data_IF_135402214624
#
_entry.id   IF_135402214624
#
_cell.length_a   1.000
_cell.length_b   1.000
_cell.length_c   1.000
_cell.angle_alpha   90.00
_cell.angle_beta   90.00
_cell.angle_gamma   90.00
#
_symmetry.space_group_name_H-M   'P 1'
#
loop_
_entity.id
_entity.type
_entity.pdbx_description
1 polymer ?
#
# COMPACT_ATOMS: atom_id res chain seq x y z
N UNK A 1 -24.08 23.66 4.86
CA UNK A 1 -24.04 22.22 5.64
C UNK A 1 -22.47 21.88 6.01
N UNK A 2 -21.96 22.69 6.90
CA UNK A 2 -20.77 21.60 7.29
C UNK A 2 -20.71 19.55 8.14
N UNK A 3 -19.28 19.93 6.99
CA UNK A 3 -18.84 18.67 7.12
C UNK A 3 -18.56 18.00 8.24
N UNK A 4 -19.10 17.04 9.21
CA UNK A 4 -18.16 17.14 10.94
C UNK A 4 -16.96 16.48 10.99
N UNK A 5 -16.43 16.58 10.24
CA UNK A 5 -14.73 15.46 10.05
C UNK A 5 -14.23 16.23 11.19
N UNK A 6 -14.27 17.96 11.92
CA UNK A 6 -13.74 18.57 13.04
C UNK A 6 -13.92 18.33 14.37
N UNK A 7 -14.40 17.26 14.75
CA UNK A 7 -14.75 16.81 16.22
C UNK A 7 -13.88 15.84 16.65
N UNK A 8 -13.19 14.96 15.72
CA UNK A 8 -12.40 13.91 15.99
C UNK A 8 -10.81 14.08 16.39
N UNK A 9 -10.26 14.94 15.00
CA UNK A 9 -9.05 15.52 15.43
C UNK A 9 -8.96 16.85 15.70
N UNK A 10 -9.46 17.44 16.68
CA UNK A 10 -9.04 18.72 17.11
C UNK A 10 -7.05 19.29 17.63
N UNK A 11 -7.02 20.32 17.32
CA UNK A 11 -5.72 21.45 17.20
C UNK A 11 -5.07 20.76 18.27
N UNK A 12 -5.61 20.15 19.41
CA UNK A 12 -5.14 19.77 20.48
C UNK A 12 -5.08 18.51 20.55
N UNK A 13 -5.48 17.57 19.95
CA UNK A 13 -5.41 15.91 19.71
C UNK A 13 -3.98 16.13 18.51
N UNK A 14 -4.30 16.85 17.41
CA UNK A 14 -2.71 16.91 16.52
C UNK A 14 -1.86 17.41 17.30
N UNK A 15 -1.85 18.36 18.33
CA UNK A 15 -0.72 18.65 18.88
C UNK A 15 0.23 17.41 19.49
N UNK A 16 -1.26 16.36 20.46
CA UNK A 16 -0.49 15.52 21.26
C UNK A 16 -0.08 14.48 20.62
N UNK A 17 -0.62 13.98 19.26
CA UNK A 17 -0.30 12.95 18.39
C UNK A 17 1.14 13.42 17.94
N UNK A 18 1.40 14.82 17.35
CA UNK A 18 2.47 15.20 17.19
C UNK A 18 4.25 14.80 18.30
N UNK A 19 3.66 15.32 19.32
CA UNK A 19 4.38 15.12 20.53
C UNK A 19 4.82 13.64 20.70
N UNK A 20 3.77 13.12 20.52
CA UNK A 20 4.36 10.68 20.71
C UNK A 20 4.88 10.74 19.77
N UNK A 21 4.39 11.22 18.37
CA UNK A 21 5.65 10.76 17.15
C UNK A 21 6.76 10.96 17.43
N UNK A 22 6.99 12.60 17.37
CA UNK A 22 8.31 13.22 17.76
C UNK A 22 9.20 12.26 18.79
N UNK A 23 8.95 11.74 19.97
CA UNK A 23 9.62 11.51 21.40
C UNK A 23 9.92 10.12 20.42
N UNK A 24 9.04 9.36 19.69
CA UNK A 24 8.98 7.73 19.72
C UNK A 24 10.28 8.12 18.29
N UNK A 25 10.21 8.68 16.92
CA UNK A 25 11.26 9.10 16.06
C UNK A 25 12.35 9.14 17.06
N UNK A 26 12.30 10.17 18.05
CA UNK A 26 13.65 10.74 18.91
C UNK A 26 14.56 9.34 19.57
N UNK A 27 13.65 8.43 20.08
CA UNK A 27 14.36 7.31 20.95
C UNK A 27 14.59 6.60 19.75
N UNK A 28 14.09 6.00 19.01
CA UNK A 28 14.26 5.61 17.50
C UNK A 28 15.72 5.92 16.60
N UNK A 29 15.83 7.38 16.47
CA UNK A 29 16.82 7.39 16.12
C UNK A 29 17.90 7.60 17.01
N UNK A 30 18.46 7.78 18.21
CA UNK A 30 18.93 7.28 18.92
C UNK A 30 19.94 6.01 18.90
N UNK A 31 19.04 4.84 18.76
CA UNK A 31 19.18 3.55 18.44
C UNK A 31 19.49 3.28 16.91
N UNK A 32 18.87 4.09 15.94
CA UNK A 32 18.97 3.93 14.91
C UNK A 32 20.70 4.40 14.57
N UNK A 33 20.85 5.33 15.03
CA UNK A 33 22.45 6.01 14.83
C UNK A 33 23.67 4.85 16.07
N UNK A 34 23.49 3.98 16.69
CA UNK A 34 24.52 3.73 17.44
C UNK A 34 24.15 1.71 16.36
N UNK A 35 23.09 1.38 16.23
CA UNK A 35 23.46 0.42 15.36
C UNK A 35 23.74 0.63 13.85
N UNK A 36 23.66 1.53 13.24
CA UNK A 36 23.83 2.31 12.27
C UNK A 36 25.80 2.03 11.64
N UNK A 37 26.58 2.33 12.58
CA UNK A 37 28.22 2.71 13.10
C UNK A 37 28.37 0.78 13.11
N UNK A 38 27.53 0.64 13.70
CA UNK A 38 27.72 -1.29 13.73
C UNK A 38 27.32 -1.80 12.98
N UNK A 39 26.16 -2.00 12.02
CA UNK A 39 26.09 -2.14 10.43
C UNK A 39 26.92 -2.11 9.72
N UNK A 40 27.55 -0.92 9.83
CA UNK A 40 28.36 -0.58 8.62
C UNK A 40 29.66 -1.11 8.92
N UNK A 41 30.14 -1.24 9.97
CA UNK A 41 31.64 -1.88 10.77
C UNK A 41 31.19 -3.07 9.96
N UNK A 42 30.08 -4.03 10.15
CA UNK A 42 29.85 -5.57 9.37
C UNK A 42 29.78 -5.18 8.20
N UNK A 43 29.40 -4.38 7.51
CA UNK A 43 29.47 -3.89 5.90
C UNK A 43 30.91 -4.66 5.47
N UNK A 44 31.75 -3.36 5.82
CA UNK A 44 32.81 -2.96 6.18
C UNK A 44 34.16 -4.65 5.88
N UNK A 45 33.63 -4.95 7.23
CA UNK A 45 34.05 -6.42 7.30
C UNK A 45 34.06 -7.84 6.65
N UNK A 46 32.24 -7.65 5.68
CA UNK A 46 32.23 -8.59 4.79
C UNK A 46 33.10 -8.26 3.56
N UNK A 47 32.83 -6.91 2.71
CA UNK A 47 33.75 -6.50 1.97
C UNK A 47 35.36 -6.86 1.95
N UNK A 48 35.95 -6.54 3.23
CA UNK A 48 37.37 -7.02 3.45
C UNK A 48 37.55 -8.18 3.55
N UNK A 49 37.01 -9.06 4.17
CA UNK A 49 36.99 -10.34 4.44
C UNK A 49 36.65 -11.24 3.16
N UNK A 50 37.87 -12.67 2.78
CA UNK A 50 37.34 -13.30 1.49
C UNK A 50 35.85 -13.99 2.15
N UNK A 51 35.01 -13.78 0.93
CA UNK A 51 33.93 -14.09 0.89
C UNK A 51 33.73 -15.92 1.33
N UNK A 52 33.43 -16.31 1.84
CA UNK A 52 33.80 -17.76 2.51
C UNK A 52 31.88 -18.47 1.97
N UNK A 53 30.96 -17.73 1.37
CA UNK A 53 29.88 -18.15 0.82
C UNK A 53 30.77 -18.43 -0.93
N UNK A 54 30.56 -19.32 -1.28
CA UNK A 54 29.93 -19.53 -3.10
C UNK A 54 29.71 -19.33 -3.57
N UNK A 55 29.88 -18.43 -4.69
CA UNK A 55 29.45 -17.01 -5.79
C UNK A 55 28.40 -18.66 -6.06
N UNK A 56 27.35 -18.18 -6.56
CA UNK A 56 25.97 -18.56 -7.37
C UNK A 56 26.00 -18.97 -8.48
N UNK A 57 26.06 -20.20 -8.87
CA UNK A 57 26.26 -20.59 -10.04
C UNK A 57 25.02 -19.61 -11.71
N UNK A 58 24.27 -19.11 -11.19
CA UNK A 58 23.00 -18.35 -12.10
C UNK A 58 23.85 -17.27 -12.48
N UNK A 59 23.82 -16.41 -13.11
CA UNK A 59 23.73 -14.74 -13.54
C UNK A 59 22.45 -14.19 -12.47
N UNK A 60 22.89 -13.20 -11.78
CA UNK A 60 21.77 -12.39 -11.07
C UNK A 60 20.98 -11.29 -11.57
N UNK A 61 21.34 -11.56 -13.27
CA UNK A 61 21.22 -10.12 -13.98
C UNK A 61 18.97 -10.20 -13.51
N UNK A 62 18.70 -9.10 -12.92
CA UNK A 62 17.22 -9.05 -12.93
C UNK A 62 16.68 -8.31 -14.21
N UNK A 63 15.95 -8.89 -15.12
CA UNK A 63 15.50 -8.21 -16.07
C UNK A 63 14.75 -6.61 -15.41
N UNK A 64 15.25 -5.83 -16.10
CA UNK A 64 15.33 -3.63 -16.04
C UNK A 64 14.32 -3.55 -16.74
N UNK A 65 12.56 -3.26 -16.13
CA UNK A 65 11.62 -3.20 -16.72
C UNK A 65 11.58 -1.73 -16.57
N UNK A 66 11.09 -0.96 -17.66
CA UNK A 66 10.58 0.45 -17.46
C UNK A 66 9.59 0.73 -17.01
N UNK A 67 9.59 1.22 -15.72
CA UNK A 67 8.66 2.05 -14.79
C UNK A 67 7.25 2.00 -15.42
N UNK A 68 7.20 2.74 -16.90
CA UNK A 68 5.67 2.73 -17.65
C UNK A 68 5.12 1.66 -17.94
N UNK A 69 6.11 0.25 -17.86
CA UNK A 69 5.08 -0.72 -18.36
C UNK A 69 4.31 -1.11 -17.56
N UNK A 70 3.09 -1.36 -18.18
CA UNK A 70 1.81 -1.74 -18.02
C UNK A 70 1.67 -3.19 -17.22
N UNK A 71 1.31 -3.61 -16.13
CA UNK A 71 0.82 -4.30 -15.78
C UNK A 71 -0.12 -5.23 -15.39
N UNK A 72 -1.47 -4.44 -15.66
CA UNK A 72 -2.97 -4.42 -16.08
C UNK A 72 -3.42 -2.53 -16.11
N UNK A 73 -4.39 -2.89 -16.95
CA UNK A 73 -5.36 -1.34 -16.85
C UNK A 73 -6.80 -2.29 -17.08
N UNK A 74 -7.69 -1.21 -16.76
CA UNK A 74 -9.25 -1.67 -16.81
C UNK A 74 -9.53 -0.69 -16.24
N UNK A 75 -11.55 -0.26 -16.90
CA UNK A 75 -12.39 0.31 -16.31
C UNK A 75 -13.19 -0.95 -14.87
N UNK A 76 -12.96 -0.66 -14.13
CA UNK A 76 -13.46 -1.41 -13.04
C UNK A 76 -14.30 -0.90 -11.83
N UNK A 77 -15.61 -1.61 -11.51
CA UNK A 77 -16.39 -0.87 -10.51
C UNK A 77 -15.46 -0.79 -9.09
N UNK A 78 -15.60 0.61 -8.49
CA UNK A 78 -14.78 1.10 -7.56
C UNK A 78 -15.41 1.69 -6.44
N UNK A 79 -15.25 1.14 -4.73
CA UNK A 79 -15.41 1.73 -4.05
C UNK A 79 -14.44 1.59 -2.98
N UNK A 80 -14.38 3.11 -2.11
CA UNK A 80 -13.40 3.31 -1.28
C UNK A 80 -14.38 3.60 0.12
N UNK A 81 -13.51 3.71 1.41
CA UNK A 81 -14.01 3.63 2.45
C UNK A 81 -14.84 5.57 2.53
N UNK A 82 -13.75 6.32 2.18
CA UNK A 82 -14.08 7.85 2.18
C UNK A 82 -15.12 7.95 1.20
N UNK A 83 -15.51 6.92 0.10
CA UNK A 83 -16.90 7.69 -0.46
C UNK A 83 -18.46 6.70 0.29
N UNK A 84 -18.68 7.19 1.11
CA UNK A 84 -19.32 6.88 1.78
C UNK A 84 -20.19 5.36 1.52
N UNK A 85 -19.17 3.91 1.27
CA UNK A 85 -19.92 2.78 1.05
C UNK A 85 -20.54 2.13 -0.06
N UNK A 86 -21.53 3.59 -0.37
CA UNK A 86 -22.97 3.06 -0.61
C UNK A 86 -23.03 3.63 -2.04
N UNK A 87 -21.78 4.21 -2.91
CA UNK A 87 -21.89 4.53 -4.63
C UNK A 87 -20.43 3.79 -4.78
N UNK A 88 -20.59 2.48 -5.45
CA UNK A 88 -19.89 2.07 -6.43
C UNK A 88 -19.66 3.01 -7.34
N UNK A 89 -18.41 3.40 -8.13
CA UNK A 89 -18.17 4.14 -9.31
C UNK A 89 -17.01 3.34 -10.24
N UNK A 90 -17.63 3.05 -11.49
CA UNK A 90 -16.59 3.02 -12.61
C UNK A 90 -15.78 4.01 -12.66
N UNK A 91 -14.52 3.54 -12.33
CA UNK A 91 -12.91 4.16 -12.59
C UNK A 91 -12.01 3.33 -13.32
N UNK A 92 -11.28 4.27 -13.90
CA UNK A 92 -9.98 3.44 -14.81
C UNK A 92 -9.01 3.19 -13.63
N UNK A 93 -8.29 2.02 -13.82
CA UNK A 93 -7.34 1.79 -12.95
C UNK A 93 -5.97 1.42 -13.95
N UNK A 94 -5.19 1.88 -13.37
CA UNK A 94 -4.00 0.90 -13.86
C UNK A 94 -2.62 0.80 -12.92
N UNK A 95 -2.27 -0.27 -12.97
CA UNK A 95 -1.01 -1.08 -12.17
C UNK A 95 0.17 -1.28 -13.33
N UNK A 96 1.26 -0.66 -13.00
CA UNK A 96 2.17 -0.19 -13.49
C UNK A 96 3.46 -0.89 -12.93
N UNK A 97 5.00 -0.90 -13.48
CA UNK A 97 5.89 -1.45 -13.16
C UNK A 97 6.99 -0.74 -11.87
N UNK A 98 6.21 0.81 -11.57
CA UNK A 98 6.53 1.26 -10.51
C UNK A 98 5.95 0.79 -9.08
N UNK A 99 4.95 -0.14 -9.37
CA UNK A 99 3.94 -0.87 -8.51
C UNK A 99 3.19 -0.17 -7.82
N UNK A 100 2.48 0.78 -7.99
CA UNK A 100 1.85 1.64 -7.64
C UNK A 100 0.70 1.43 -8.16
N UNK A 101 -0.94 1.38 -8.02
CA UNK A 101 -2.35 1.32 -8.24
C UNK A 101 -2.74 3.02 -8.07
N UNK A 102 -2.71 3.37 -9.65
CA UNK A 102 -3.72 5.06 -10.15
C UNK A 102 -4.71 4.44 -10.05
N UNK A 103 -5.58 5.51 -9.88
CA UNK A 103 -7.41 5.18 -10.28
C UNK A 103 -7.26 6.31 -10.43
N UNK A 104 -7.86 6.68 -12.17
CA UNK A 104 -8.44 7.41 -12.95
C UNK A 104 -10.21 7.88 -12.97
N UNK A 105 -10.43 8.66 -12.82
CA UNK A 105 -11.91 9.35 -13.03
C UNK A 105 -12.61 8.19 -14.27
N UNK A 106 -11.48 8.38 -15.59
CA UNK A 106 -12.26 7.39 -16.54
C UNK A 106 -11.28 7.37 -17.29
N UNK A 107 -11.30 6.29 -17.83
CA UNK A 107 -9.74 6.09 -19.38
C UNK A 107 -9.65 7.45 -20.46
N UNK A 108 -10.71 8.43 -20.41
CA UNK A 108 -10.78 9.76 -20.91
C UNK A 108 -9.98 10.33 -20.48
N UNK A 109 -9.58 10.37 -19.01
CA UNK A 109 -8.92 11.60 -18.23
C UNK A 109 -7.49 10.92 -18.19
N UNK A 110 -7.74 9.87 -17.95
CA UNK A 110 -5.90 9.17 -18.15
C UNK A 110 -5.64 9.76 -19.40
N UNK A 111 -6.07 9.38 -20.72
CA UNK A 111 -5.61 9.65 -22.00
C UNK A 111 -5.24 11.11 -22.60
N UNK A 112 -5.74 11.78 -21.70
CA UNK A 112 -5.72 13.68 -21.42
C UNK A 112 -4.53 13.84 -21.32
N UNK A 113 -4.04 12.82 -20.11
CA UNK A 113 -2.50 12.66 -19.23
C UNK A 113 -2.97 13.59 -18.13
N UNK A 114 -4.48 13.70 -17.35
CA UNK A 114 -4.76 14.66 -16.35
C UNK A 114 -4.25 13.29 -15.02
N UNK A 115 -3.97 14.01 -14.32
CA UNK A 115 -3.62 13.38 -12.53
C UNK A 115 -4.53 12.46 -12.25
N UNK A 116 -4.26 11.16 -11.86
CA UNK A 116 -4.94 10.47 -11.15
C UNK A 116 -5.81 10.73 -9.87
N UNK A 117 -6.61 10.39 -10.16
CA UNK A 117 -7.62 10.48 -8.57
C UNK A 117 -7.43 10.43 -7.61
N UNK A 118 -6.37 9.29 -7.49
CA UNK A 118 -5.91 8.70 -6.23
C UNK A 118 -4.63 7.68 -6.66
N UNK A 119 -3.79 7.73 -5.82
CA UNK A 119 -2.31 6.87 -6.06
C UNK A 119 -2.34 5.76 -4.60
N UNK A 120 -2.43 4.93 -5.04
CA UNK A 120 -2.34 3.57 -3.47
C UNK A 120 -1.04 3.02 -3.73
N UNK A 121 -0.32 3.47 -2.69
CA UNK A 121 1.04 2.36 -2.24
C UNK A 121 1.02 1.08 -1.66
N UNK A 122 0.98 0.15 -2.36
CA UNK A 122 0.95 -0.67 -1.87
C UNK A 122 1.76 -1.44 -1.31
N UNK A 123 2.05 -1.33 0.00
CA UNK A 123 3.32 -1.66 0.73
C UNK A 123 2.34 -2.26 2.10
N UNK A 124 2.93 -3.44 2.42
CA UNK A 124 1.98 -3.66 3.86
C UNK A 124 0.56 -4.43 3.65
N UNK A 125 0.26 -4.08 2.03
CA UNK A 125 -1.10 -4.69 1.91
C UNK A 125 -1.70 -5.60 1.80
N UNK A 126 -2.68 -6.13 2.05
CA UNK A 126 -3.57 -7.56 2.23
C UNK A 126 -4.55 -6.94 1.27
N UNK A 127 -5.16 -8.81 1.09
CA UNK A 127 -6.15 -8.59 -0.39
C UNK A 127 -6.91 -9.62 0.27
N UNK A 128 -8.48 -9.58 -0.21
CA UNK A 128 -9.37 -10.96 0.11
C UNK A 128 -9.83 -11.28 -0.82
N UNK A 129 -10.34 -12.21 -1.11
CA UNK A 129 -11.67 -12.31 -2.34
C UNK A 129 -13.02 -12.32 -1.90
N UNK A 130 -13.09 -13.11 -0.31
CA UNK A 130 -14.36 -12.94 0.53
C UNK A 130 -14.35 -11.72 1.24
N UNK A 131 -15.81 -11.03 1.27
CA UNK A 131 -16.44 -10.16 2.10
C UNK A 131 -15.68 -10.71 3.58
N UNK A 132 -17.14 -11.57 3.95
CA UNK A 132 -16.35 -12.47 5.44
C UNK A 132 -15.31 -12.38 5.62
N UNK A 133 -13.82 -12.67 5.05
CA UNK A 133 -12.95 -12.63 5.75
C UNK A 133 -11.82 -11.11 5.76
N UNK A 134 -12.63 -10.30 4.68
CA UNK A 134 -11.88 -9.21 4.52
C UNK A 134 -12.46 -8.35 6.14
N UNK A 135 -13.82 -8.45 6.22
CA UNK A 135 -14.76 -8.23 7.22
C UNK A 135 -14.54 -8.11 8.72
N UNK A 136 -13.71 -9.65 8.91
CA UNK A 136 -13.29 -10.34 10.00
C UNK A 136 -11.77 -9.85 10.35
N UNK A 137 -10.86 -9.31 9.32
CA UNK A 137 -10.13 -8.96 9.46
C UNK A 137 -9.66 -7.11 9.86
N UNK A 138 -11.08 -6.68 9.14
CA UNK A 138 -11.68 -5.16 9.85
C UNK A 138 -11.75 -5.52 11.02
N UNK A 139 -12.58 -6.19 11.29
CA UNK A 139 -12.98 -5.90 12.84
C UNK A 139 -11.76 -6.23 13.71
N UNK A 140 -10.96 -7.34 13.43
CA UNK A 140 -9.41 -8.00 14.67
C UNK A 140 -9.31 -6.23 14.52
N UNK A 141 -8.73 -5.42 13.42
CA UNK A 141 -7.90 -4.63 13.52
C UNK A 141 -8.37 -3.21 13.98
N UNK A 142 -9.82 -3.20 14.01
CA UNK A 142 -10.47 -1.54 14.72
C UNK A 142 -10.54 -2.51 16.00
N UNK A 143 -10.55 -3.57 16.82
CA UNK A 143 -10.77 -4.01 17.95
C UNK A 143 -9.85 -3.50 18.89
N UNK A 144 -8.43 -3.65 18.83
CA UNK A 144 -7.59 -2.69 19.22
C UNK A 144 -7.57 -1.55 19.13
N UNK A 145 -8.27 -0.85 18.82
CA UNK A 145 -8.43 1.24 18.66
C UNK A 145 -10.00 1.26 19.27
N UNK A 146 -11.20 0.87 18.88
CA UNK A 146 -12.42 1.34 19.08
C UNK A 146 -12.78 1.08 20.55
N UNK A 147 -12.23 0.46 21.54
CA UNK A 147 -12.66 0.03 22.59
C UNK A 147 -13.76 -0.77 22.86
N UNK A 148 -14.31 -1.55 21.82
CA UNK A 148 -15.81 -1.89 21.29
C UNK A 148 -16.62 -1.52 21.14
N UNK A 149 -16.49 -0.12 20.59
CA UNK A 149 -18.13 0.54 19.88
C UNK A 149 -18.05 -0.36 18.81
N UNK A 150 -19.05 -0.87 18.29
CA UNK A 150 -19.58 -1.32 17.53
C UNK A 150 -19.95 -0.48 16.52
N UNK A 151 -19.60 -0.40 15.61
CA UNK A 151 -20.12 0.46 14.46
C UNK A 151 -21.29 -0.29 13.95
N UNK A 152 -22.16 0.56 13.67
CA UNK A 152 -23.31 -0.50 12.86
C UNK A 152 -22.71 -0.08 11.49
N UNK A 153 -22.18 -1.22 11.17
CA UNK A 153 -21.84 -1.16 10.14
C UNK A 153 -22.82 -1.50 8.85
N UNK A 154 -23.41 -0.87 8.28
CA UNK A 154 -24.55 -0.40 7.45
C UNK A 154 -24.02 -1.38 6.22
N UNK A 155 -24.41 -2.62 6.10
CA UNK A 155 -23.69 -3.07 5.13
C UNK A 155 -24.15 -2.44 3.78
N UNK A 156 -23.21 -2.45 3.05
CA UNK A 156 -22.75 -2.00 1.16
C UNK A 156 -23.55 -3.06 0.91
N UNK A 157 -24.07 -3.18 0.29
CA UNK A 157 -25.43 -3.89 -0.90
C UNK A 157 -24.04 -4.64 -1.54
N UNK A 158 -23.58 -5.28 -1.48
CA UNK A 158 -22.60 -6.03 -2.31
C UNK A 158 -23.70 -6.99 -2.96
N UNK A 159 -23.63 -6.33 -4.20
CA UNK A 159 -23.90 -7.34 -5.10
C UNK A 159 -23.56 -9.07 -5.19
N UNK A 160 -24.51 -10.12 -5.14
CA UNK A 160 -24.21 -11.10 -4.89
C UNK A 160 -23.62 -11.96 -5.84
N UNK A 161 -23.90 -11.59 -7.14
CA UNK A 161 -23.38 -11.73 -8.43
C UNK A 161 -22.19 -11.30 -8.60
N UNK A 162 -21.76 -10.48 -7.73
CA UNK A 162 -20.16 -9.14 -8.43
C UNK A 162 -18.95 -10.44 -8.06
N UNK A 163 -17.91 -10.47 -8.88
CA UNK A 163 -16.07 -11.11 -8.17
C UNK A 163 -15.72 -9.83 -7.40
N UNK A 164 -15.77 -9.47 -5.94
CA UNK A 164 -14.87 -8.70 -5.55
C UNK A 164 -13.47 -8.91 -5.29
N UNK A 165 -12.36 -8.02 -4.85
CA UNK A 165 -11.10 -7.79 -4.86
C UNK A 165 -11.05 -6.85 -3.62
N UNK A 166 -10.97 -7.18 -2.28
CA UNK A 166 -11.11 -6.34 -1.70
C UNK A 166 -9.87 -6.13 -0.56
N UNK A 167 -8.97 -5.20 -0.93
CA UNK A 167 -7.30 -4.43 -0.09
C UNK A 167 -7.54 -3.31 0.84
N UNK A 168 -7.14 -3.81 1.79
CA UNK A 168 -6.68 -3.32 3.31
C UNK A 168 -5.32 -2.79 2.75
N UNK A 169 -5.07 -1.21 3.36
CA UNK A 169 -4.00 -0.75 3.46
C UNK A 169 -3.78 -0.23 5.03
N UNK A 170 -2.43 -0.27 5.59
CA UNK A 170 -2.70 -0.09 7.27
C UNK A 170 -2.44 1.57 6.71
N UNK A 171 -3.39 2.34 7.92
CA UNK A 171 -3.76 3.53 7.97
C UNK A 171 -4.07 4.68 6.62
N UNK A 172 -4.50 3.94 5.39
CA UNK A 172 -5.38 4.24 4.35
C UNK A 172 -6.54 3.99 4.19
N UNK A 173 -6.91 2.88 4.99
CA UNK A 173 -8.27 2.56 5.04
C UNK A 173 -8.58 0.88 3.85
N UNK A 174 -9.76 0.38 3.35
CA UNK A 174 -9.70 -0.50 2.54
C UNK A 174 -10.79 -0.11 1.47
N UNK A 175 -10.60 -1.08 0.47
CA UNK A 175 -11.00 -0.06 -1.05
C UNK A 175 -11.41 -1.64 -1.62
N UNK A 176 -12.70 -1.35 -2.18
CA UNK A 176 -12.60 -2.91 -3.33
C UNK A 176 -13.00 -2.60 -4.49
N UNK A 177 -12.78 -3.49 -5.37
CA UNK A 177 -12.70 -3.43 -6.68
C UNK A 177 -13.69 -4.72 -7.19
N UNK A 178 -14.69 -4.35 -7.98
CA UNK A 178 -15.90 -5.30 -8.37
C UNK A 178 -15.74 -5.38 -9.94
N UNK A 179 -15.84 -6.69 -10.33
CA UNK A 179 -15.89 -7.42 -11.36
C UNK A 179 -17.06 -7.92 -12.18
N UNK A 180 -17.35 -8.23 -13.18
CA UNK A 180 -18.26 -8.90 -13.73
C UNK A 180 -18.26 -10.66 -14.23
N UNK A 181 -16.76 -10.75 -14.27
CA UNK A 181 -15.96 -11.77 -14.99
C UNK A 181 -15.02 -12.54 -13.70
N UNK A 182 -14.60 -13.50 -13.21
CA UNK A 182 -13.88 -13.90 -12.43
C UNK A 182 -12.95 -14.01 -13.29
N UNK A 183 -12.71 -14.06 -14.90
CA UNK A 183 -11.15 -14.24 -15.08
C UNK A 183 -10.76 -12.71 -14.79
N UNK A 184 -11.77 -11.92 -15.23
CA UNK A 184 -11.50 -10.04 -15.01
C UNK A 184 -10.40 -10.16 -13.82
N UNK A 185 -11.72 -10.61 -12.54
CA UNK A 185 -10.89 -10.29 -11.36
C UNK A 185 -9.20 -11.51 -10.45
N UNK A 186 -9.18 -12.14 -11.28
CA UNK A 186 -7.97 -12.87 -11.26
C UNK A 186 -6.53 -12.23 -12.33
N UNK A 187 -6.90 -12.04 -13.15
CA UNK A 187 -6.09 -10.89 -13.62
C UNK A 187 -5.44 -10.13 -13.71
N UNK A 188 -6.52 -9.00 -12.41
CA UNK A 188 -6.43 -7.91 -11.97
C UNK A 188 -5.65 -8.39 -10.68
N UNK A 189 -6.47 -9.09 -9.63
CA UNK A 189 -5.70 -10.26 -8.64
C UNK A 189 -3.84 -9.95 -8.54
N UNK A 190 -3.77 -10.86 -10.39
CA UNK A 190 -2.47 -11.36 -9.95
C UNK A 190 -1.09 -10.01 -10.53
N UNK A 191 -2.22 -8.59 -10.82
CA UNK A 191 -1.04 -7.74 -11.20
C UNK A 191 -1.23 -7.33 -9.64
N UNK A 192 -2.09 -7.08 -8.26
CA UNK A 192 -2.21 -6.21 -7.63
C UNK A 192 -1.16 -7.38 -7.01
N UNK A 193 -1.05 -8.58 -6.85
CA UNK A 193 -0.19 -9.15 -5.90
C UNK A 193 1.21 -9.39 -6.08
N UNK A 194 1.63 -9.35 -7.48
CA UNK A 194 2.73 -9.06 -7.91
C UNK A 194 3.54 -7.47 -7.53
N UNK A 195 2.51 -6.33 -7.49
CA UNK A 195 3.19 -5.07 -6.90
C UNK A 195 3.13 -4.91 -5.63
N UNK A 196 2.01 -5.65 -4.87
CA UNK A 196 2.19 -5.92 -3.22
C UNK A 196 4.00 -6.06 -2.97
N UNK A 197 3.91 -7.72 -3.56
CA UNK A 197 5.67 -8.78 -3.31
C UNK A 197 6.45 -8.20 -3.66
N UNK A 198 6.39 -7.11 -5.15
CA UNK A 198 7.19 -6.06 -5.30
C UNK A 198 7.85 -4.82 -4.11
N UNK A 199 6.55 -4.39 -3.51
CA UNK A 199 6.84 -3.28 -2.38
C UNK A 199 7.23 -3.68 -1.37
N UNK A 200 6.90 -4.87 -1.12
CA UNK A 200 7.65 -5.73 0.11
C UNK A 200 8.59 -6.27 0.23
N UNK A 201 9.35 -6.68 -1.19
CA UNK A 201 10.99 -6.87 -1.39
C UNK A 201 11.36 -6.00 -2.00
N UNK A 202 11.23 -4.86 -1.94
CA UNK A 202 12.31 -3.43 -2.00
C UNK A 202 12.95 -3.38 -1.37
N UNK A 203 13.94 -3.83 -1.62
CA UNK A 203 15.30 -3.78 -0.64
C UNK A 203 15.62 -2.15 -0.08
N UNK A 204 15.72 -1.55 1.27
CA UNK A 204 16.22 -0.32 1.35
C UNK A 204 17.65 -0.33 0.22
N UNK A 205 17.24 0.84 -0.71
CA UNK A 205 18.66 0.85 -1.65
C UNK A 205 19.44 0.82 -0.30
N UNK A 206 20.58 -0.15 -0.33
CA UNK A 206 21.68 -0.77 -0.32
C UNK A 206 22.50 0.98 0.13
N UNK A 207 22.56 1.18 1.12
CA UNK A 207 23.30 2.31 1.63
C UNK A 207 24.41 2.36 1.10
N UNK A 208 24.63 2.60 -0.44
CA UNK A 208 26.06 3.27 -0.71
C UNK A 208 25.92 4.57 -0.24
N UNK A 209 26.92 4.77 0.42
CA UNK A 209 27.15 6.51 0.88
C UNK A 209 27.52 6.88 -0.34
N UNK A 210 26.50 8.04 -0.62
CA UNK A 210 26.56 8.95 -1.36
C UNK A 210 27.81 9.51 -1.03
N UNK A 211 28.72 9.33 -1.08
CA UNK A 211 29.92 10.32 -0.67
C UNK A 211 29.67 11.45 -1.93
N UNK A 212 28.61 12.40 -1.38
CA UNK A 212 28.78 13.48 -1.76
C UNK A 212 29.96 14.49 -1.30
N UNK A 213 31.45 14.60 -1.15
CA UNK A 213 32.31 15.63 -1.80
C UNK A 213 31.98 16.89 -1.84
N UNK A 214 31.45 17.57 -1.13
CA UNK A 214 31.80 19.11 -1.35
C UNK A 214 33.42 19.39 -1.95
#
# INVERSE_FOLDING_TARGET
MGASSSGLLDEAKISHIKGLVDGTFQSFSDFYRQQYSVAYLGHLHQEVEPKREGRGLLLTRRPQYAPEEVLYEGSIKFSNWDEQLKKCRERYIILRRDYKAEIHDSMETFNRGYVAKMVLHLTGAIVFTKDDESRAHLEKTCAGILNGVKEDSSSAVVNPDAFAVHLHLAYTGHTCFLFQQEEERDHFLSGLKTCIRHRNLEPFPSIHPSIQTN
#
